data_IF_946895745009
#
_entry.id   IF_946895745009
#
_cell.length_a   1.000
_cell.length_b   1.000
_cell.length_c   1.000
_cell.angle_alpha   90.00
_cell.angle_beta   90.00
_cell.angle_gamma   90.00
#
_symmetry.space_group_name_H-M   'P 1'
#
loop_
_entity.id
_entity.type
_entity.pdbx_description
1 polymer ?
#
# COMPACT_ATOMS: atom_id res chain seq x y z
N UNK A 1 -0.10 -17.15 -19.02
CA UNK A 1 -1.13 -16.79 -17.96
C UNK A 1 -1.11 -17.89 -16.26
N UNK A 2 -1.18 -19.11 -16.68
CA UNK A 2 -0.78 -19.96 -15.55
C UNK A 2 0.40 -19.56 -14.72
N UNK A 3 1.19 -18.68 -14.96
CA UNK A 3 2.92 -18.32 -14.31
C UNK A 3 2.16 -17.18 -13.52
N UNK A 4 1.45 -16.02 -14.11
CA UNK A 4 0.81 -14.95 -13.33
C UNK A 4 -0.32 -15.69 -12.91
N UNK A 5 -1.24 -16.14 -12.48
CA UNK A 5 -2.11 -16.44 -11.57
C UNK A 5 -1.67 -17.31 -10.24
N UNK A 6 -0.36 -17.80 -10.69
CA UNK A 6 0.28 -18.76 -9.54
C UNK A 6 1.28 -17.29 -8.58
N UNK A 7 1.87 -16.56 -9.08
CA UNK A 7 2.62 -15.52 -8.71
C UNK A 7 2.45 -14.27 -8.74
N UNK A 8 1.67 -13.98 -8.93
CA UNK A 8 0.66 -12.55 -8.67
C UNK A 8 0.00 -12.18 -7.23
N UNK A 9 0.38 -11.33 -6.68
CA UNK A 9 -0.02 -11.38 -5.25
C UNK A 9 -0.70 -10.23 -4.83
N UNK A 10 -0.75 -9.10 -6.46
CA UNK A 10 -1.91 -8.15 -6.27
C UNK A 10 -3.24 -8.72 -7.18
N UNK A 11 -4.45 -9.90 -6.12
CA UNK A 11 -5.37 -10.13 -6.75
C UNK A 11 -6.60 -9.69 -5.50
N UNK A 12 -7.36 -9.62 -6.02
CA UNK A 12 -8.39 -9.50 -4.76
C UNK A 12 -8.72 -10.87 -3.93
N UNK A 13 -8.98 -10.93 -2.51
CA UNK A 13 -9.61 -11.69 -2.10
C UNK A 13 -7.85 -12.45 -1.18
N UNK A 14 -6.76 -11.84 -1.72
CA UNK A 14 -5.21 -12.77 -1.37
C UNK A 14 -5.27 -12.02 0.27
N UNK A 15 -4.88 -12.71 1.09
CA UNK A 15 -4.03 -12.07 2.14
C UNK A 15 -2.86 -12.69 2.25
N UNK A 16 -2.15 -11.90 3.19
CA UNK A 16 -1.25 -12.30 3.79
C UNK A 16 -1.11 -12.47 6.02
N UNK A 17 -0.34 -13.01 6.20
CA UNK A 17 -0.34 -13.00 7.31
C UNK A 17 0.77 -12.11 7.63
N UNK A 18 0.73 -11.58 8.62
CA UNK A 18 1.26 -10.79 9.25
C UNK A 18 1.78 -10.50 11.08
N UNK A 19 2.72 -10.10 11.30
CA UNK A 19 2.84 -10.69 12.87
C UNK A 19 2.25 -8.73 13.36
N UNK A 20 1.32 -8.45 13.79
CA UNK A 20 0.94 -7.35 14.37
C UNK A 20 1.82 -6.97 15.88
N UNK A 21 1.82 -5.63 16.19
CA UNK A 21 2.85 -5.37 17.41
C UNK A 21 2.25 -5.88 18.72
N UNK A 22 0.84 -5.36 18.51
CA UNK A 22 -0.24 -5.93 19.67
C UNK A 22 -0.78 -7.34 19.55
N UNK A 23 -1.74 -7.53 18.00
CA UNK A 23 -2.38 -8.36 18.38
C UNK A 23 -1.93 -9.80 17.61
N UNK A 24 -0.51 -9.91 17.64
CA UNK A 24 0.17 -10.88 17.52
C UNK A 24 -0.09 -11.32 16.01
N UNK A 25 -0.35 -12.62 15.46
CA UNK A 25 -0.06 -13.02 14.56
C UNK A 25 -2.23 -12.16 13.28
N UNK A 26 -1.87 -11.71 12.30
CA UNK A 26 -3.34 -11.28 11.81
C UNK A 26 -3.12 -11.52 10.11
N UNK A 27 -4.23 -11.70 9.47
CA UNK A 27 -4.25 -11.78 8.00
C UNK A 27 -4.77 -10.51 7.54
N UNK A 28 -3.71 -9.63 6.68
CA UNK A 28 -3.77 -8.50 5.81
C UNK A 28 -4.51 -8.86 4.53
N UNK A 29 -5.24 -8.39 4.15
CA UNK A 29 -6.17 -8.09 3.05
C UNK A 29 -5.27 -7.12 1.74
N UNK A 30 -4.80 -8.39 0.49
CA UNK A 30 -4.00 -7.82 -0.80
C UNK A 30 -4.43 -7.30 -2.02
N UNK A 31 -5.21 -5.93 -2.48
CA UNK A 31 -5.08 -5.85 -3.93
C UNK A 31 -6.82 -5.50 -3.81
N UNK A 32 -7.00 -4.54 -2.89
CA UNK A 32 -8.30 -4.15 -3.16
C UNK A 32 -8.09 -2.52 -3.49
N UNK A 33 -7.62 -1.99 -2.46
CA UNK A 33 -7.40 -0.45 -2.94
C UNK A 33 -6.21 -0.05 -3.12
N UNK A 34 -5.31 -0.70 -2.04
CA UNK A 34 -4.00 -0.22 -2.35
C UNK A 34 -2.87 -0.75 -3.55
N UNK A 35 -1.75 -0.50 -3.20
CA UNK A 35 -0.29 -0.22 -4.80
C UNK A 35 0.33 -1.31 -4.41
N UNK A 36 0.13 -2.20 -3.13
CA UNK A 36 1.13 -3.15 -2.84
C UNK A 36 0.88 -4.78 -3.12
N UNK A 37 1.94 -5.24 -4.02
CA UNK A 37 1.77 -7.02 -4.48
C UNK A 37 2.12 -6.38 -5.80
N UNK A 38 2.41 -7.66 -6.58
CA UNK A 38 2.93 -7.89 -8.30
C UNK A 38 1.71 -8.16 -8.87
N UNK A 39 1.66 -7.57 -10.23
CA UNK A 39 0.62 -7.90 -11.43
C UNK A 39 1.08 -7.74 -12.14
N UNK A 40 1.26 -9.38 -13.47
CA UNK A 40 2.01 -9.67 -14.21
C UNK A 40 1.08 -9.13 -15.69
N UNK A 41 1.83 -8.05 -16.46
CA UNK A 41 1.12 -7.60 -17.75
C UNK A 41 1.48 -9.09 -18.59
N UNK A 42 0.29 -9.66 -18.53
CA UNK A 42 0.51 -11.45 -19.14
C UNK A 42 0.82 -10.57 -20.74
N UNK A 43 -0.16 -9.96 -21.57
CA UNK A 43 0.07 -8.92 -22.86
C UNK A 43 1.72 -9.26 -23.50
N UNK A 44 2.09 -7.97 -22.39
CA UNK A 44 3.33 -7.60 -22.73
C UNK A 44 4.76 -8.58 -22.37
N UNK A 45 4.10 -9.32 -21.50
CA UNK A 45 5.28 -10.69 -20.69
C UNK A 45 5.29 -11.70 -22.31
N UNK A 46 3.93 -11.58 -22.41
CA UNK A 46 3.84 -12.47 -23.63
C UNK A 46 4.74 -12.19 -24.97
N UNK A 47 4.49 -10.90 -25.42
CA UNK A 47 4.84 -10.30 -26.78
C UNK A 47 6.51 -10.32 -26.39
N UNK A 48 7.02 -9.87 -24.87
CA UNK A 48 8.21 -9.96 -24.88
C UNK A 48 8.89 -11.14 -25.60
N UNK A 49 8.20 -12.42 -24.53
CA UNK A 49 8.64 -14.04 -24.89
C UNK A 49 8.88 -14.17 -26.47
N UNK A 50 7.84 -13.78 -27.34
CA UNK A 50 7.62 -14.05 -28.43
C UNK A 50 8.81 -13.35 -29.26
N UNK A 51 8.94 -12.16 -29.28
CA UNK A 51 10.28 -11.68 -29.97
C UNK A 51 11.58 -12.44 -29.80
N UNK A 52 11.61 -12.80 -28.21
CA UNK A 52 13.13 -12.99 -27.89
C UNK A 52 13.41 -14.79 -29.05
N UNK A 53 11.85 -15.47 -28.60
CA UNK A 53 12.01 -17.02 -29.48
C UNK A 53 12.40 -16.61 -30.68
N UNK A 54 11.43 -15.83 -31.87
CA UNK A 54 11.52 -15.20 -33.18
C UNK A 54 12.88 -14.84 -33.32
N UNK A 55 13.86 -14.44 -32.17
CA UNK A 55 15.26 -13.99 -32.40
C UNK A 55 16.46 -15.09 -32.43
N UNK A 56 15.61 -15.62 -32.10
CA UNK A 56 16.45 -17.01 -31.39
C UNK A 56 17.59 -16.95 -30.11
N UNK A 57 17.21 -15.82 -29.47
CA UNK A 57 17.79 -15.50 -27.93
C UNK A 57 17.55 -16.01 -27.07
N UNK A 58 18.58 -16.67 -25.81
CA UNK A 58 18.29 -17.68 -24.60
C UNK A 58 18.73 -16.19 -23.86
N UNK A 59 17.13 -16.33 -23.10
CA UNK A 59 17.43 -14.81 -21.64
C UNK A 59 17.27 -15.61 -20.75
N UNK A 60 17.51 -15.01 -19.63
CA UNK A 60 16.66 -14.63 -18.25
C UNK A 60 16.21 -13.30 -17.97
N UNK A 61 14.79 -13.07 -17.61
CA UNK A 61 14.38 -11.62 -17.78
C UNK A 61 13.14 -11.88 -16.97
N UNK A 62 13.12 -10.61 -16.33
CA UNK A 62 11.91 -10.64 -15.33
C UNK A 62 11.02 -10.25 -16.17
N UNK A 63 9.25 -10.32 -15.49
CA UNK A 63 7.91 -10.10 -16.47
C UNK A 63 7.75 -8.72 -16.72
N UNK A 64 7.36 -8.52 -17.49
CA UNK A 64 6.26 -6.95 -17.35
C UNK A 64 5.68 -6.56 -16.14
N UNK A 65 5.17 -5.73 -15.75
CA UNK A 65 3.84 -5.91 -14.75
C UNK A 65 3.42 -4.86 -15.13
N UNK A 66 1.78 -4.90 -14.44
CA UNK A 66 1.05 -3.78 -14.59
C UNK A 66 1.11 -2.94 -13.50
N UNK A 67 1.44 -3.94 -12.52
CA UNK A 67 1.65 -3.63 -10.95
C UNK A 67 3.22 -4.10 -10.68
N UNK A 68 3.64 -3.49 -9.69
CA UNK A 68 5.13 -3.77 -9.47
C UNK A 68 5.09 -3.42 -7.73
N UNK A 69 4.97 -4.39 -6.71
CA UNK A 69 5.18 -3.88 -5.47
C UNK A 69 6.74 -4.70 -4.83
N UNK A 70 6.98 -4.17 -3.61
CA UNK A 70 8.07 -4.75 -2.99
C UNK A 70 7.78 -5.98 -2.73
N UNK A 71 8.94 -7.10 -2.57
CA UNK A 71 8.67 -8.49 -2.47
C UNK A 71 7.78 -8.89 -1.61
N UNK A 72 6.63 -10.05 -1.70
CA UNK A 72 6.00 -10.39 -0.67
C UNK A 72 6.39 -10.89 0.64
N UNK A 73 7.88 -11.51 0.50
CA UNK A 73 8.38 -12.01 2.18
C UNK A 73 8.85 -10.93 2.75
N UNK A 74 8.74 -9.38 2.46
CA UNK A 74 8.93 -8.38 3.45
C UNK A 74 8.29 -7.21 3.30
N UNK A 75 7.80 -6.97 4.46
CA UNK A 75 7.61 -5.39 4.46
C UNK A 75 8.65 -4.71 4.88
N UNK A 76 9.17 -3.77 3.92
CA UNK A 76 10.03 -3.16 3.26
C UNK A 76 11.29 -4.45 3.20
N UNK A 77 12.12 -3.94 2.24
CA UNK A 77 13.30 -4.68 2.15
C UNK A 77 13.83 -5.08 3.35
N UNK A 78 14.42 -4.38 4.09
CA UNK A 78 14.56 -4.21 5.29
C UNK A 78 14.28 -4.23 6.84
N UNK A 79 12.76 -4.37 6.66
CA UNK A 79 12.25 -4.45 8.16
C UNK A 79 11.78 -2.84 8.22
N UNK A 80 11.72 -1.98 7.42
CA UNK A 80 11.28 -0.37 7.58
C UNK A 80 9.93 -0.72 6.72
N UNK A 81 8.74 0.12 8.26
CA UNK A 81 7.63 -0.24 7.44
C UNK A 81 7.18 1.25 8.64
N UNK A 82 5.59 1.63 8.05
CA UNK A 82 5.08 1.96 9.32
C UNK A 82 3.57 1.09 9.61
N UNK A 83 3.49 0.66 10.66
CA UNK A 83 2.07 -0.05 11.55
C UNK A 83 0.96 1.08 11.60
N UNK A 84 -0.07 0.55 11.47
CA UNK A 84 -1.55 1.41 12.14
C UNK A 84 -2.28 0.59 12.42
N UNK A 85 -2.55 0.88 13.69
CA UNK A 85 -3.21 -0.04 14.17
C UNK A 85 -4.95 0.62 14.29
N UNK A 86 -5.80 0.14 13.93
CA UNK A 86 -7.28 0.92 13.39
C UNK A 86 -8.23 0.75 14.86
N UNK A 87 -8.12 -0.03 15.66
CA UNK A 87 -8.70 -0.49 16.88
C UNK A 87 -8.26 0.24 17.79
N UNK A 88 -6.93 0.34 18.20
CA UNK A 88 -6.24 1.34 19.04
C UNK A 88 -5.82 2.57 18.79
N UNK A 89 -6.09 2.98 17.54
CA UNK A 89 -5.73 4.14 16.88
C UNK A 89 -4.48 4.52 17.31
N UNK A 90 -3.24 3.41 16.68
CA UNK A 90 -1.67 4.07 17.15
C UNK A 90 -0.98 3.78 16.42
N UNK A 91 -0.01 3.85 16.30
CA UNK A 91 1.23 3.89 14.72
C UNK A 91 2.60 3.47 15.30
N UNK A 92 3.30 2.48 14.83
CA UNK A 92 4.76 2.39 14.69
C UNK A 92 5.39 2.68 13.99
N UNK A 93 6.22 2.95 13.45
CA UNK A 93 7.36 2.77 12.50
C UNK A 93 8.67 2.47 13.02
N UNK A 94 8.75 1.43 12.02
CA UNK A 94 10.01 0.31 12.66
C UNK A 94 11.31 1.26 11.24
N UNK A 95 12.23 1.07 11.77
CA UNK A 95 13.46 1.32 10.86
C UNK A 95 14.45 -0.33 11.22
N UNK A 96 14.65 -1.08 10.06
CA UNK A 96 15.95 -2.19 10.03
C UNK A 96 15.30 -3.24 11.07
N UNK A 97 13.85 -2.98 11.74
CA UNK A 97 13.13 -3.96 12.41
C UNK A 97 12.94 -3.17 14.02
N UNK A 98 13.88 -1.95 14.09
CA UNK A 98 13.60 -1.57 15.33
C UNK A 98 12.67 -0.26 15.60
N UNK A 99 12.38 -0.08 16.69
CA UNK A 99 11.10 0.81 16.65
C UNK A 99 11.88 2.36 16.68
N UNK A 100 11.49 3.18 15.73
CA UNK A 100 11.77 4.25 15.80
C UNK A 100 11.14 5.16 16.28
N UNK A 101 9.89 5.14 15.71
CA UNK A 101 8.67 5.86 16.74
C UNK A 101 7.33 5.91 16.63
N UNK A 102 6.81 6.15 17.56
CA UNK A 102 5.36 5.39 17.73
C UNK A 102 4.36 6.99 17.93
N UNK A 103 3.25 7.24 17.82
CA UNK A 103 2.07 8.36 18.11
C UNK A 103 1.02 7.41 18.27
N UNK A 104 -0.31 8.29 18.81
CA UNK A 104 -1.53 8.42 18.49
C UNK A 104 -1.94 9.16 17.48
N UNK A 105 -3.13 8.07 16.57
CA UNK A 105 -3.23 8.65 15.36
C UNK A 105 -4.93 8.54 15.27
N UNK A 106 -5.53 9.38 14.67
CA UNK A 106 -6.61 9.27 14.01
C UNK A 106 -7.05 8.65 12.82
N UNK A 107 -7.62 7.75 12.89
CA UNK A 107 -8.25 7.45 10.75
C UNK A 107 -9.33 7.80 10.26
N UNK A 108 -9.72 6.91 9.59
CA UNK A 108 -11.30 7.30 9.08
C UNK A 108 -12.50 6.90 9.65
N UNK A 109 -13.58 7.52 9.32
CA UNK A 109 -14.69 7.19 9.83
C UNK A 109 -15.31 6.09 9.96
N UNK A 110 -14.55 5.02 11.00
CA UNK A 110 -15.81 3.62 10.91
C UNK A 110 -17.01 3.47 10.79
N UNK A 111 -18.06 4.75 10.90
CA UNK A 111 -19.30 4.62 10.90
C UNK A 111 -19.89 4.79 9.39
N UNK A 112 -18.81 5.38 8.58
CA UNK A 112 -19.24 5.82 7.21
C UNK A 112 -18.04 4.92 6.44
N UNK A 113 -18.56 4.28 5.45
CA UNK A 113 -17.94 3.43 4.45
C UNK A 113 -16.98 4.28 3.72
N UNK A 114 -17.64 5.38 3.03
CA UNK A 114 -16.62 6.42 2.21
C UNK A 114 -15.68 6.73 2.63
N UNK A 115 -15.51 6.83 4.00
CA UNK A 115 -14.62 7.61 4.96
C UNK A 115 -13.64 6.45 6.02
N UNK A 116 -13.97 5.47 5.72
CA UNK A 116 -13.40 4.45 6.55
C UNK A 116 -11.82 4.50 6.06
N UNK A 117 -11.05 4.21 6.97
CA UNK A 117 -9.53 3.51 6.42
C UNK A 117 -10.08 1.85 6.64
N UNK A 118 -9.45 1.28 5.35
CA UNK A 118 -9.74 0.21 4.78
C UNK A 118 -8.23 -0.61 5.33
N UNK A 119 -8.43 -2.04 5.96
CA UNK A 119 -7.32 -2.61 6.71
C UNK A 119 -6.53 -3.06 4.76
N UNK A 120 -5.31 -3.30 5.31
CA UNK A 120 -4.37 -3.97 4.19
C UNK A 120 -2.98 -3.55 4.50
N UNK A 121 -2.22 -4.13 3.33
CA UNK A 121 -0.83 -3.53 2.99
C UNK A 121 -1.10 -2.93 1.75
N UNK A 122 -0.35 -1.40 2.58
CA UNK A 122 -0.45 -0.77 1.35
C UNK A 122 1.40 0.21 1.03
N UNK A 123 1.60 1.03 -0.09
CA UNK A 123 3.26 1.67 0.08
C UNK A 123 2.60 3.20 -0.22
N UNK A 124 3.55 3.51 0.80
CA UNK A 124 3.85 5.16 0.46
C UNK A 124 4.50 5.69 -0.69
N UNK A 125 3.98 5.98 -1.74
CA UNK A 125 4.04 5.98 -2.95
C UNK A 125 4.40 7.85 -3.38
N UNK A 126 4.12 8.65 -2.40
CA UNK A 126 4.62 10.07 -2.90
C UNK A 126 4.49 10.80 -1.21
N UNK A 127 5.57 11.79 -1.34
CA UNK A 127 5.92 12.32 0.11
C UNK A 127 5.85 13.91 -0.23
N UNK A 128 4.93 14.66 0.09
CA UNK A 128 4.41 16.09 -0.54
C UNK A 128 4.60 17.42 0.84
N UNK A 129 5.12 18.27 0.71
CA UNK A 129 5.14 19.19 1.57
C UNK A 129 3.72 20.25 1.48
N UNK A 130 3.19 20.45 2.04
CA UNK A 130 2.28 21.79 1.95
C UNK A 130 1.09 21.15 0.86
N UNK A 131 0.12 20.92 1.43
CA UNK A 131 -0.94 20.51 0.17
C UNK A 131 -2.47 21.06 0.81
N UNK A 132 -3.83 20.68 -0.13
CA UNK A 132 -5.40 21.05 0.44
C UNK A 132 -5.46 19.51 0.24
N UNK A 133 -6.05 19.21 1.37
CA UNK A 133 -7.17 17.94 1.10
C UNK A 133 -8.26 18.85 1.23
N UNK A 134 -8.80 17.22 0.61
CA UNK A 134 -10.49 17.89 -0.15
C UNK A 134 -10.74 18.48 -0.31
N UNK A 135 -12.43 19.23 -0.87
CA UNK A 135 -12.91 20.26 -1.88
C UNK A 135 -14.36 20.30 -0.93
N UNK A 136 -14.76 21.48 -0.73
CA UNK A 136 -15.76 21.88 -0.11
C UNK A 136 -17.03 21.53 -0.66
N UNK A 137 -17.31 21.46 -2.17
CA UNK A 137 -17.68 20.69 -3.28
C UNK A 137 -18.80 19.32 -3.21
N UNK A 138 -16.98 18.33 -3.33
CA UNK A 138 -17.22 17.39 -2.82
C UNK A 138 -17.34 16.42 -1.66
N UNK A 139 -16.15 16.80 -0.79
CA UNK A 139 -15.96 15.60 0.10
C UNK A 139 -16.66 16.91 1.96
N UNK A 140 -16.74 18.21 1.46
CA UNK A 140 -17.51 19.09 2.66
C UNK A 140 -16.19 19.49 3.38
N UNK A 141 -14.78 19.30 3.05
CA UNK A 141 -14.16 19.81 3.98
C UNK A 141 -13.06 20.41 2.67
N UNK A 142 -12.29 21.26 3.58
CA UNK A 142 -10.94 21.89 2.39
C UNK A 142 -9.72 22.19 3.59
N UNK A 143 -9.26 21.21 3.71
CA UNK A 143 -8.28 21.38 4.96
C UNK A 143 -6.37 21.64 4.26
N UNK A 144 -5.97 22.08 4.81
CA UNK A 144 -4.33 22.63 4.85
C UNK A 144 -3.44 21.47 5.97
N UNK A 145 -2.78 20.46 4.92
CA UNK A 145 -1.41 19.53 5.98
C UNK A 145 -0.37 20.11 5.68
N UNK A 146 0.44 19.85 6.38
CA UNK A 146 2.20 20.43 5.79
C UNK A 146 2.83 19.15 5.37
N UNK A 147 2.01 17.98 5.64
CA UNK A 147 2.81 16.97 5.31
C UNK A 147 1.64 15.90 4.62
N UNK A 148 1.99 15.72 3.51
CA UNK A 148 0.94 14.80 2.64
C UNK A 148 1.56 13.16 2.26
N UNK A 149 1.16 12.04 2.57
CA UNK A 149 1.98 10.63 2.25
C UNK A 149 0.71 9.70 1.81
N UNK A 150 0.71 9.62 0.09
CA UNK A 150 -0.49 9.04 0.14
C UNK A 150 -0.30 8.12 0.11
N UNK A 151 -1.16 6.68 0.14
CA UNK A 151 -1.10 5.20 0.63
C UNK A 151 -1.52 4.21 -0.54
N UNK A 152 -2.56 5.01 -1.30
CA UNK A 152 -3.80 4.39 -1.73
C UNK A 152 -4.38 5.32 -3.15
N UNK A 153 -4.77 5.20 -4.03
CA UNK A 153 -5.59 5.88 -5.47
C UNK A 153 -6.87 6.52 -5.43
N UNK A 154 -7.59 6.06 -3.68
CA UNK A 154 -8.74 6.44 -3.43
C UNK A 154 -8.88 8.15 -2.74
N UNK A 155 -7.40 8.36 -2.44
CA UNK A 155 -7.11 9.68 -1.21
C UNK A 155 -6.72 9.35 -0.39
N UNK A 156 -6.44 7.76 0.65
CA UNK A 156 -5.92 8.00 1.72
C UNK A 156 -4.35 7.74 1.82
N UNK A 157 -3.94 8.70 3.29
CA UNK A 157 -2.78 8.88 3.60
C UNK A 157 -2.61 9.41 4.50
N UNK A 158 -1.27 8.91 5.26
CA UNK A 158 -0.65 10.03 6.34
C UNK A 158 -0.63 11.30 6.07
N UNK A 159 -1.35 12.22 7.58
CA UNK A 159 -0.84 13.64 7.29
C UNK A 159 -0.69 14.45 8.89
N UNK A 160 -0.33 15.21 9.03
CA UNK A 160 -0.32 16.31 10.47
C UNK A 160 -1.94 16.59 10.11
N UNK A 161 -2.35 16.79 11.19
CA UNK A 161 -3.45 17.50 11.72
C UNK A 161 -3.11 18.44 12.61
N UNK A 162 -3.34 20.09 12.76
CA UNK A 162 -3.17 20.65 13.97
C UNK A 162 -4.91 20.08 14.97
N UNK A 163 -4.08 19.82 16.00
CA UNK A 163 -5.26 19.39 17.47
C UNK A 163 -6.03 20.54 17.98
N UNK A 164 -6.60 21.32 17.23
CA UNK A 164 -7.39 22.73 17.04
C UNK A 164 -8.53 22.44 16.10
N UNK A 165 -8.48 21.68 15.22
CA UNK A 165 -9.23 20.85 14.46
C UNK A 165 -10.35 19.60 14.43
N UNK A 166 -9.90 19.44 15.81
CA UNK A 166 -11.02 18.12 16.84
C UNK A 166 -11.63 19.01 18.03
#
# INVERSE_FOLDING_TARGET
ENIANKYDTYVTGYSRTFQATLDGTIDLPIGSTGIYGWKTDVAATTSALISYIQNGESVTVEPEYIQAGARPSVIGSDNTYIEVDLCHQHLWYYVNGELYLESDVVTGLDSDPSRQTPPGAFRVWSKENGRYLGTMEVQGYHTWVDYWMPIDHTGIGLHDLSRSAY
#
